data_IF_953254176344
#
_entry.id   IF_953254176344
#
_cell.length_a   1.000
_cell.length_b   1.000
_cell.length_c   1.000
_cell.angle_alpha   90.00
_cell.angle_beta   90.00
_cell.angle_gamma   90.00
#
_symmetry.space_group_name_H-M   'P 1'
#
loop_
_entity.id
_entity.type
_entity.pdbx_description
1 polymer ?
#
# COMPACT_ATOMS: atom_id res chain seq x y z
N UNK A 1 3.43 5.74 18.31
CA UNK A 1 2.52 5.24 18.07
C UNK A 1 2.35 4.39 16.95
N UNK A 2 2.23 3.07 17.14
CA UNK A 2 2.21 1.98 16.07
C UNK A 2 0.53 1.64 15.39
N UNK A 3 -0.09 1.52 14.96
CA UNK A 3 -1.18 1.68 13.98
C UNK A 3 -1.32 0.64 12.73
N UNK A 4 -2.81 -0.03 13.25
CA UNK A 4 -2.94 -0.92 11.38
C UNK A 4 -3.30 0.44 10.33
N UNK A 5 -3.24 0.73 9.69
CA UNK A 5 -3.35 1.40 8.62
C UNK A 5 -4.34 0.68 7.11
N UNK A 6 -5.55 1.21 6.79
CA UNK A 6 -5.55 0.68 5.24
C UNK A 6 -5.62 1.66 4.38
N UNK A 7 -4.71 1.60 3.31
CA UNK A 7 -4.62 2.57 2.24
C UNK A 7 -5.52 2.12 1.04
N UNK A 8 -5.99 2.44 0.33
CA UNK A 8 -7.27 2.57 -0.89
C UNK A 8 -6.23 2.93 -2.03
N UNK A 9 -5.96 2.37 -3.21
CA UNK A 9 -5.99 2.89 -4.55
C UNK A 9 -4.27 3.07 -4.56
N UNK A 10 -3.76 2.34 -3.58
CA UNK A 10 -2.25 2.05 -3.28
C UNK A 10 -1.53 1.48 -4.52
N UNK A 11 -1.97 0.89 -5.52
CA UNK A 11 -1.12 1.14 -6.41
C UNK A 11 -0.20 2.07 -7.44
N UNK A 12 -0.37 3.06 -7.29
CA UNK A 12 0.32 4.14 -7.89
C UNK A 12 -0.18 5.66 -7.49
N UNK A 13 1.15 6.46 -8.02
CA UNK A 13 0.44 7.74 -7.66
C UNK A 13 0.70 8.39 -5.46
N UNK A 14 -0.01 8.84 -5.28
CA UNK A 14 -0.12 9.39 -3.81
C UNK A 14 -0.44 7.96 -2.90
N UNK A 15 -1.29 7.57 -3.45
CA UNK A 15 -1.99 6.43 -2.22
C UNK A 15 -0.82 5.20 -2.53
N UNK A 16 0.03 5.18 -3.23
CA UNK A 16 1.43 4.13 -3.09
C UNK A 16 2.37 4.95 -2.59
N UNK A 17 2.44 5.82 -2.71
CA UNK A 17 3.38 7.23 -1.65
C UNK A 17 3.29 6.97 -0.32
N UNK A 18 1.57 7.76 0.19
CA UNK A 18 1.40 6.98 1.19
C UNK A 18 1.94 6.18 2.13
N UNK A 19 1.07 4.86 1.42
CA UNK A 19 1.35 3.40 1.94
C UNK A 19 2.71 3.64 2.23
N UNK A 20 3.83 3.75 1.27
CA UNK A 20 5.70 3.51 1.65
C UNK A 20 5.96 4.50 3.05
N UNK A 21 4.89 6.08 3.08
CA UNK A 21 5.65 7.00 4.00
C UNK A 21 5.24 6.02 5.13
N UNK A 22 3.98 5.58 5.46
CA UNK A 22 3.90 5.41 6.73
C UNK A 22 4.39 3.89 7.08
N UNK A 23 4.25 3.18 6.40
CA UNK A 23 5.38 1.64 6.34
C UNK A 23 7.05 1.81 6.67
N UNK A 24 7.28 2.96 6.35
CA UNK A 24 8.40 3.56 6.59
C UNK A 24 8.56 3.95 8.26
N UNK A 25 7.25 5.11 8.86
CA UNK A 25 7.07 5.58 9.63
C UNK A 25 6.81 4.47 10.55
N UNK A 26 7.07 3.42 10.75
CA UNK A 26 7.08 1.81 11.42
C UNK A 26 5.27 1.46 11.78
N UNK A 27 4.41 2.16 11.22
CA UNK A 27 2.97 1.56 10.98
C UNK A 27 2.99 0.30 10.27
N UNK A 28 1.90 -0.80 10.77
CA UNK A 28 1.35 -1.52 9.76
C UNK A 28 0.80 -1.22 8.85
N UNK A 29 0.99 -1.42 7.52
CA UNK A 29 -0.12 -1.10 6.81
C UNK A 29 -0.39 -2.43 5.50
N UNK A 30 -2.17 -2.33 5.05
CA UNK A 30 -2.71 -2.56 4.09
C UNK A 30 -2.72 -1.91 3.06
N UNK A 31 -2.07 -2.25 1.96
CA UNK A 31 -2.08 -1.36 0.45
C UNK A 31 -3.22 -2.53 -0.16
N UNK A 32 -4.38 -1.32 -0.72
CA UNK A 32 -5.33 -2.21 -1.28
C UNK A 32 -5.30 -1.27 -2.35
N UNK A 33 -5.37 -2.69 -3.56
CA UNK A 33 -5.94 -2.06 -5.14
C UNK A 33 -6.86 -2.82 -6.11
N UNK A 34 -7.13 -2.85 -6.89
CA UNK A 34 -7.39 -3.32 -8.43
C UNK A 34 -6.82 -4.32 -8.98
N UNK A 35 -6.95 -5.10 -9.16
CA UNK A 35 -6.21 -6.09 -10.61
C UNK A 35 -4.85 -6.61 -10.11
N UNK A 36 -4.93 -7.31 -8.49
CA UNK A 36 -4.02 -7.52 -7.87
C UNK A 36 -3.31 -8.43 -8.56
N UNK A 37 -3.65 -9.66 -8.78
CA UNK A 37 -3.48 -10.56 -9.62
C UNK A 37 -3.21 -10.49 -11.22
N UNK A 38 -3.62 -9.60 -11.53
CA UNK A 38 -3.64 -8.80 -12.91
C UNK A 38 -2.71 -7.98 -13.31
N UNK A 39 -3.26 -6.84 -13.49
CA UNK A 39 -2.25 -5.78 -14.10
C UNK A 39 -1.20 -5.52 -13.13
N UNK A 40 -2.07 -5.44 -11.68
CA UNK A 40 -0.91 -4.35 -10.43
C UNK A 40 -0.49 -6.12 -9.78
N UNK A 41 -0.15 -7.09 -10.42
CA UNK A 41 0.96 -7.82 -9.96
C UNK A 41 2.08 -7.52 -9.36
N UNK A 42 2.60 -7.09 -10.28
CA UNK A 42 4.17 -6.39 -9.86
C UNK A 42 4.54 -5.38 -9.12
N UNK A 43 3.32 -5.05 -8.49
CA UNK A 43 2.97 -3.98 -7.45
C UNK A 43 2.55 -4.21 -6.45
N UNK A 44 2.00 -5.39 -5.68
CA UNK A 44 2.05 -6.56 -4.98
C UNK A 44 3.20 -6.88 -4.51
N UNK A 45 3.45 -6.43 -3.15
CA UNK A 45 4.59 -6.38 -1.90
C UNK A 45 4.78 -8.62 -2.18
N UNK A 46 5.77 -9.11 -2.43
CA UNK A 46 6.08 -10.82 -2.32
C UNK A 46 6.32 -11.03 -0.60
#
# INVERSE_FOLDING_TARGET
>A
MKAFILVTGASSGFGLLTAQALARAGHTVYASMRESAGRNAPRVGN
#
